data_IF_181404620863
#
_entry.id   IF_181404620863
#
_cell.length_a   1.000
_cell.length_b   1.000
_cell.length_c   1.000
_cell.angle_alpha   90.00
_cell.angle_beta   90.00
_cell.angle_gamma   90.00
#
_symmetry.space_group_name_H-M   'P 1'
#
loop_
_entity.id
_entity.type
_entity.pdbx_description
1 polymer ?
#
# COMPACT_ATOMS: atom_id res chain seq x y z
N UNK A 1 0.65 -25.92 -1.61
CA UNK A 1 -0.83 -25.28 -1.82
C UNK A 1 -1.36 -24.02 -2.11
N UNK A 2 -2.09 -24.23 -3.19
CA UNK A 2 -2.37 -23.11 -3.79
C UNK A 2 -3.38 -22.43 -3.38
N UNK A 3 -2.81 -20.87 -2.91
CA UNK A 3 -3.93 -20.14 -1.73
C UNK A 3 -4.74 -19.32 -2.49
N UNK A 4 -5.91 -19.64 -2.40
CA UNK A 4 -7.08 -18.93 -3.08
C UNK A 4 -7.07 -17.30 -2.40
N UNK A 5 -6.97 -16.51 -2.91
CA UNK A 5 -6.81 -15.43 -2.66
C UNK A 5 -8.15 -14.91 -1.74
N UNK A 6 -8.69 -15.05 -0.35
CA UNK A 6 -9.83 -14.65 0.02
C UNK A 6 -9.79 -13.41 -0.15
N UNK A 7 -10.85 -12.56 -1.28
CA UNK A 7 -11.08 -11.48 -1.23
C UNK A 7 -12.15 -11.57 -0.47
N UNK A 8 -11.41 -10.58 0.72
CA UNK A 8 -12.58 -10.14 1.79
C UNK A 8 -13.93 -9.28 1.02
N UNK A 9 -14.89 -9.63 1.12
CA UNK A 9 -16.11 -9.02 0.42
C UNK A 9 -16.94 -8.21 1.89
N UNK A 10 -16.27 -6.89 1.65
CA UNK A 10 -17.11 -5.47 2.48
C UNK A 10 -18.62 -5.25 2.01
N UNK A 11 -19.58 -6.07 2.78
CA UNK A 11 -21.06 -5.23 3.13
C UNK A 11 -20.96 -3.99 3.38
N UNK A 12 -20.87 -2.92 2.41
CA UNK A 12 -21.19 -1.53 3.21
C UNK A 12 -22.71 -1.86 2.72
N UNK A 13 -23.19 -1.89 4.03
CA UNK A 13 -24.58 -1.57 3.30
C UNK A 13 -25.18 -0.38 3.73
N UNK A 14 -24.62 0.64 3.63
CA UNK A 14 -24.59 2.27 3.44
C UNK A 14 -23.73 2.87 2.85
N UNK A 15 -23.41 3.20 1.23
CA UNK A 15 -23.50 3.90 0.21
C UNK A 15 -23.64 4.95 -0.48
N UNK A 16 -22.90 6.10 -0.95
CA UNK A 16 -22.90 6.84 -1.58
C UNK A 16 -23.29 6.59 -3.11
N UNK A 17 -23.40 7.48 -3.99
CA UNK A 17 -23.77 7.56 -5.40
C UNK A 17 -22.38 8.48 -5.51
N UNK A 18 -21.40 8.72 -6.32
CA UNK A 18 -20.75 9.76 -6.82
C UNK A 18 -20.07 9.35 -8.17
N UNK A 19 -20.76 10.47 -8.91
CA UNK A 19 -20.35 10.77 -10.41
C UNK A 19 -19.30 11.48 -10.76
N UNK A 20 -18.68 10.86 -11.81
CA UNK A 20 -17.07 11.31 -12.39
C UNK A 20 -17.24 11.01 -13.76
N UNK A 21 -16.21 11.57 -14.67
CA UNK A 21 -16.09 11.47 -16.03
C UNK A 21 -16.22 9.69 -16.45
N UNK A 22 -15.85 9.29 -15.77
CA UNK A 22 -15.55 7.87 -16.24
C UNK A 22 -16.98 7.28 -15.47
N UNK A 23 -17.87 7.58 -15.26
CA UNK A 23 -18.99 7.55 -14.97
C UNK A 23 -19.90 7.65 -13.21
N UNK A 24 -20.60 6.79 -13.07
CA UNK A 24 -21.16 6.83 -11.89
C UNK A 24 -20.41 5.28 -11.14
N UNK A 25 -20.48 5.60 -9.77
CA UNK A 25 -19.56 4.54 -8.87
C UNK A 25 -20.41 4.90 -7.63
N UNK A 26 -21.03 3.36 -6.85
CA UNK A 26 -21.09 3.25 -6.17
C UNK A 26 -19.95 3.04 -4.30
N UNK A 27 -19.92 3.93 -3.82
CA UNK A 27 -18.80 3.98 -2.79
C UNK A 27 -19.30 4.07 -1.61
N UNK A 28 -18.44 3.51 -0.16
CA UNK A 28 -18.77 3.66 0.94
C UNK A 28 -18.60 5.15 1.57
N UNK A 29 -19.72 5.32 2.25
CA UNK A 29 -20.02 6.86 2.74
C UNK A 29 -18.76 7.17 3.34
N UNK A 30 -18.26 6.74 4.47
CA UNK A 30 -16.54 6.51 5.08
C UNK A 30 -15.63 7.33 3.49
N UNK A 31 -15.51 7.11 2.55
CA UNK A 31 -14.67 7.44 1.42
C UNK A 31 -15.50 8.83 0.56
N UNK A 32 -13.69 9.61 0.64
CA UNK A 32 -13.87 11.02 0.43
C UNK A 32 -13.52 10.37 -1.19
N UNK A 33 -14.18 11.08 -2.50
CA UNK A 33 -13.36 10.81 -3.66
C UNK A 33 -13.32 12.56 -4.18
N UNK A 34 -12.38 13.08 -4.63
CA UNK A 34 -11.67 13.54 -5.19
C UNK A 34 -11.32 13.34 -7.39
N UNK A 35 -12.10 14.40 -7.26
CA UNK A 35 -11.39 13.92 -9.33
C UNK A 35 -9.74 14.75 -9.40
N UNK A 36 -9.00 13.96 -9.93
CA UNK A 36 -7.76 15.02 -9.75
C UNK A 36 -7.58 14.62 -11.41
N UNK A 37 -7.38 14.51 -12.49
CA UNK A 37 -7.72 14.08 -13.83
C UNK A 37 -5.97 14.77 -13.95
N UNK A 38 -5.19 14.43 -13.62
CA UNK A 38 -3.76 14.63 -13.93
C UNK A 38 -2.60 13.52 -14.22
N UNK A 39 -2.02 14.07 -15.59
CA UNK A 39 -1.00 13.46 -15.72
C UNK A 39 0.33 13.57 -15.69
N UNK A 40 1.12 12.71 -14.97
CA UNK A 40 2.50 12.85 -14.43
C UNK A 40 3.55 11.79 -15.32
N UNK A 41 4.52 12.49 -15.62
CA UNK A 41 5.28 11.58 -16.39
C UNK A 41 6.80 12.07 -15.36
N UNK A 42 7.43 11.10 -14.76
CA UNK A 42 8.74 10.99 -14.11
C UNK A 42 9.90 10.48 -14.45
N UNK A 43 10.68 10.74 -15.24
CA UNK A 43 12.05 9.72 -15.42
C UNK A 43 13.43 10.37 -14.10
N UNK A 44 13.68 8.58 -13.80
CA UNK A 44 14.88 9.03 -12.85
C UNK A 44 16.07 7.75 -13.54
N UNK A 45 17.06 8.73 -13.41
CA UNK A 45 18.04 7.12 -13.33
C UNK A 45 19.12 7.10 -12.38
N UNK A 46 18.78 5.91 -12.34
CA UNK A 46 19.44 4.80 -10.59
C UNK A 46 20.94 4.49 -11.03
N UNK A 47 22.37 4.49 -9.94
CA UNK A 47 23.25 3.54 -10.45
C UNK A 47 23.22 2.27 -9.12
N UNK A 48 22.03 1.91 -8.88
CA UNK A 48 22.01 1.26 -7.66
C UNK A 48 20.72 0.44 -7.60
N UNK A 49 20.64 -0.83 -7.57
CA UNK A 49 19.40 -1.16 -7.10
C UNK A 49 18.75 -0.83 -5.88
N UNK A 50 19.42 -0.19 -5.03
CA UNK A 50 19.03 0.32 -3.60
C UNK A 50 18.84 1.51 -3.84
N UNK A 51 19.56 2.63 -4.44
CA UNK A 51 18.77 3.67 -5.22
C UNK A 51 16.97 3.70 -5.82
N UNK A 52 16.64 2.72 -6.16
CA UNK A 52 15.32 2.03 -6.74
C UNK A 52 14.56 1.83 -5.69
N UNK A 53 15.22 1.22 -4.83
CA UNK A 53 14.31 0.68 -3.57
C UNK A 53 14.05 1.77 -2.62
N UNK A 54 15.07 2.72 -2.32
CA UNK A 54 14.89 3.84 -1.31
C UNK A 54 13.97 5.14 -1.94
N UNK A 55 13.63 5.05 -3.34
CA UNK A 55 12.93 6.14 -3.71
C UNK A 55 11.66 5.35 -3.90
N UNK A 56 11.51 4.11 -4.17
CA UNK A 56 9.86 3.84 -3.51
C UNK A 56 9.19 4.21 -2.59
N UNK A 57 10.39 3.68 -1.39
CA UNK A 57 10.30 4.28 0.28
C UNK A 57 9.69 5.98 0.03
N UNK A 58 10.50 6.61 -0.14
CA UNK A 58 10.16 8.39 -0.57
C UNK A 58 8.67 8.21 -1.12
N UNK A 59 8.44 7.75 -2.25
CA UNK A 59 7.00 8.49 -2.70
C UNK A 59 6.02 7.37 -1.93
N UNK A 60 6.38 6.05 -1.35
CA UNK A 60 5.03 5.77 -0.53
C UNK A 60 5.24 6.29 1.10
N UNK A 61 5.80 7.34 1.27
CA UNK A 61 5.57 8.42 2.23
C UNK A 61 6.28 7.50 3.81
N UNK A 62 6.22 6.08 3.86
CA UNK A 62 6.46 5.74 4.32
C UNK A 62 7.99 5.99 5.22
N UNK A 63 7.48 6.37 6.67
CA UNK A 63 8.37 6.81 7.71
C UNK A 63 9.34 5.36 8.73
N UNK A 64 9.80 4.44 7.33
CA UNK A 64 10.75 3.28 7.95
C UNK A 64 11.83 3.00 6.62
N UNK A 65 12.93 2.28 7.08
CA UNK A 65 14.19 1.79 6.32
C UNK A 65 13.55 1.14 4.74
N UNK A 66 14.57 1.50 4.09
CA UNK A 66 14.79 1.21 2.41
C UNK A 66 14.17 -0.11 1.86
N UNK A 67 13.88 -0.83 2.65
CA UNK A 67 13.89 -2.80 2.45
C UNK A 67 12.06 -2.49 1.74
N UNK A 68 11.38 -1.67 2.23
CA UNK A 68 9.90 -1.79 1.79
C UNK A 68 9.32 -2.39 1.05
N UNK A 69 10.68 -2.15 -0.13
CA UNK A 69 9.34 -2.52 -1.63
C UNK A 69 10.47 -3.29 -2.46
N UNK A 70 11.45 -4.13 -1.75
CA UNK A 70 12.29 -4.91 -2.39
C UNK A 70 11.69 -6.00 -3.44
N UNK A 71 10.34 -6.61 -3.01
CA UNK A 71 9.74 -7.57 -3.79
C UNK A 71 9.45 -6.87 -5.13
N UNK A 72 9.08 -5.38 -5.44
CA UNK A 72 8.51 -4.66 -6.28
C UNK A 72 9.50 -4.27 -7.18
N UNK A 73 11.14 -4.00 -6.75
CA UNK A 73 12.38 -3.80 -7.13
C UNK A 73 13.03 -5.10 -7.95
N UNK A 74 12.42 -6.01 -7.29
CA UNK A 74 13.05 -7.63 -7.74
C UNK A 74 11.95 -8.17 -8.78
N UNK A 75 10.83 -7.57 -8.35
CA UNK A 75 9.86 -7.92 -10.16
C UNK A 75 9.98 -7.48 -10.95
N UNK A 76 10.75 -5.96 -11.14
CA UNK A 76 10.74 -5.27 -12.21
C UNK A 76 11.98 -5.39 -12.69
N UNK A 77 12.91 -5.58 -12.42
CA UNK A 77 14.09 -5.90 -12.44
C UNK A 77 15.04 -7.05 -12.38
N UNK A 78 14.58 -8.17 -11.77
CA UNK A 78 15.23 -9.23 -11.39
C UNK A 78 15.65 -10.11 -13.06
N UNK A 79 15.22 -9.80 -14.05
CA UNK A 79 15.62 -10.31 -15.53
C UNK A 79 16.75 -9.37 -15.73
N UNK A 80 17.58 -8.54 -15.45
CA UNK A 80 18.96 -7.67 -15.44
C UNK A 80 20.37 -8.63 -15.18
N UNK A 81 20.26 -9.78 -16.59
CA UNK A 81 21.25 -10.65 -16.84
C UNK A 81 22.78 -10.65 -16.65
N UNK A 82 23.25 -9.47 -16.19
CA UNK A 82 24.86 -8.25 -16.43
C UNK A 82 25.10 -8.59 -14.96
N UNK A 83 26.21 -9.39 -14.67
CA UNK A 83 26.97 -9.10 -13.15
C UNK A 83 27.72 -7.91 -13.51
N UNK A 84 27.73 -7.23 -14.38
CA UNK A 84 28.56 -6.07 -14.37
C UNK A 84 28.54 -5.18 -13.44
N UNK A 85 29.37 -4.62 -12.82
CA UNK A 85 29.31 -3.50 -11.54
C UNK A 85 28.83 -1.84 -12.04
N UNK A 86 29.00 -1.86 -13.42
CA UNK A 86 27.65 -0.62 -13.94
C UNK A 86 26.48 -0.63 -14.27
N UNK A 87 25.54 -1.34 -13.61
CA UNK A 87 24.11 -1.67 -14.08
C UNK A 87 23.33 -0.08 -14.07
N UNK A 88 23.21 0.29 -15.01
CA UNK A 88 22.56 2.04 -14.96
C UNK A 88 20.72 1.24 -14.81
N UNK A 89 20.07 1.66 -13.98
CA UNK A 89 18.45 1.36 -13.53
C UNK A 89 17.99 2.58 -14.64
N UNK A 90 17.05 2.76 -15.12
CA UNK A 90 16.38 3.93 -16.17
C UNK A 90 14.84 3.51 -15.64
N UNK A 91 14.18 4.32 -14.97
CA UNK A 91 12.71 4.47 -14.47
C UNK A 91 11.76 5.62 -15.16
N UNK A 92 11.16 4.67 -16.28
CA UNK A 92 10.14 5.97 -16.66
C UNK A 92 8.93 5.38 -15.97
N UNK A 93 8.08 6.63 -14.88
CA UNK A 93 6.51 6.32 -14.59
C UNK A 93 6.10 7.50 -15.64
N UNK A 94 4.65 6.62 -15.74
CA UNK A 94 3.45 7.54 -16.53
C UNK A 94 3.03 7.41 -15.52
N UNK A 95 2.29 8.22 -15.16
CA UNK A 95 0.27 7.98 -14.31
C UNK A 95 -0.57 8.67 -14.62
N UNK A 96 -1.20 8.14 -14.92
CA UNK A 96 -2.67 8.89 -15.03
C UNK A 96 -3.48 8.48 -13.93
N UNK A 97 -3.97 9.93 -13.27
CA UNK A 97 -4.73 9.83 -12.01
C UNK A 97 -5.97 10.32 -12.15
N UNK A 98 -6.95 9.31 -12.76
CA UNK A 98 -8.22 9.57 -12.67
C UNK A 98 -9.37 10.42 -11.53
N UNK A 99 -9.22 9.94 -10.40
CA UNK A 99 -9.87 10.08 -9.18
C UNK A 99 -8.46 9.50 -7.51
N UNK A 100 -8.60 10.36 -6.56
CA UNK A 100 -8.00 10.28 -5.36
C UNK A 100 -9.20 9.38 -4.62
N UNK A 101 -9.09 8.35 -3.97
CA UNK A 101 -10.00 7.94 -3.27
C UNK A 101 -9.11 8.22 -1.79
N UNK A 102 -10.11 8.88 -0.53
CA UNK A 102 -9.02 9.26 0.66
C UNK A 102 -9.98 8.49 1.51
N UNK A 103 -9.98 7.16 2.76
CA UNK A 103 -10.86 6.93 3.99
C UNK A 103 -11.05 8.13 5.16
N UNK A 104 -11.49 8.78 5.52
CA UNK A 104 -12.13 9.50 6.34
C UNK A 104 -11.69 8.88 7.77
N UNK A 105 -10.89 8.95 8.49
CA UNK A 105 -11.14 8.27 10.01
C UNK A 105 -11.65 9.33 10.59
N UNK A 106 -13.02 9.22 11.07
CA UNK A 106 -13.34 10.13 12.46
C UNK A 106 -13.37 9.38 13.52
N UNK A 107 -13.45 7.97 13.04
CA UNK A 107 -13.15 7.40 14.76
C UNK A 107 -12.80 5.52 14.58
N UNK A 108 -11.74 5.42 14.65
CA UNK A 108 -10.96 4.45 14.17
C UNK A 108 -11.68 2.83 14.80
N UNK A 109 -12.37 2.78 15.98
CA UNK A 109 -12.82 1.52 16.33
C UNK A 109 -13.82 1.08 15.58
N UNK A 110 -14.86 2.37 15.50
CA UNK A 110 -16.30 2.43 14.59
C UNK A 110 -15.86 1.59 13.16
N UNK A 111 -14.63 2.29 12.61
CA UNK A 111 -14.56 1.76 11.08
C UNK A 111 -13.38 0.76 10.77
N UNK A 112 -13.03 -0.06 11.86
CA UNK A 112 -12.46 -1.22 11.68
C UNK A 112 -12.85 -2.58 11.68
N UNK A 113 -12.43 -3.36 11.26
CA UNK A 113 -13.01 -4.72 11.50
C UNK A 113 -13.30 -4.96 12.67
N UNK A 114 -14.32 -5.78 13.90
CA UNK A 114 -14.13 -6.05 14.76
C UNK A 114 -12.77 -7.31 15.23
N UNK A 115 -12.31 -7.90 14.23
CA UNK A 115 -11.15 -8.78 14.13
C UNK A 115 -10.12 -8.16 14.32
N UNK A 116 -9.96 -7.43 13.67
CA UNK A 116 -8.08 -6.15 13.79
C UNK A 116 -8.67 -5.87 15.18
N UNK A 117 -9.57 -5.22 15.47
CA UNK A 117 -9.49 -4.50 16.93
C UNK A 117 -9.04 -5.75 17.86
N UNK A 118 -9.92 -6.83 18.47
CA UNK A 118 -9.46 -7.61 19.21
C UNK A 118 -8.49 -8.22 19.03
N UNK A 119 -7.74 -8.23 17.61
CA UNK A 119 -6.64 -8.98 17.89
C UNK A 119 -5.52 -8.17 17.88
N UNK A 120 -5.48 -6.53 18.09
CA UNK A 120 -4.87 -5.43 18.29
C UNK A 120 -4.78 -5.58 20.09
N UNK A 121 -6.07 -5.61 20.56
CA UNK A 121 -6.13 -5.61 22.23
C UNK A 121 -5.82 -6.75 22.76
N UNK A 122 -5.34 -7.56 21.94
CA UNK A 122 -4.64 -9.21 22.62
C UNK A 122 -3.31 -9.00 22.36
N UNK A 123 -2.88 -7.72 21.49
CA UNK A 123 -1.66 -7.83 21.92
C UNK A 123 -0.60 -7.39 23.28
N UNK A 124 0.26 -8.19 23.88
CA UNK A 124 1.04 -7.58 24.60
C UNK A 124 1.38 -6.18 25.29
N UNK A 125 1.70 -5.19 26.45
CA UNK A 125 1.81 -4.08 26.33
C UNK A 125 3.58 -3.56 25.28
N UNK A 126 4.01 -4.67 26.07
CA UNK A 126 5.43 -4.50 25.24
C UNK A 126 6.04 -5.32 23.73
N UNK A 127 6.72 -4.93 23.21
CA UNK A 127 7.21 -6.27 22.56
C UNK A 127 7.49 -7.26 22.81
N UNK A 128 8.91 -7.28 23.76
CA UNK A 128 9.65 -7.78 24.39
C UNK A 128 9.33 -9.03 25.61
N UNK A 129 7.47 -8.69 25.50
CA UNK A 129 6.74 -9.48 26.40
C UNK A 129 6.75 -11.05 25.58
N UNK A 130 6.03 -10.78 24.61
CA UNK A 130 5.51 -11.47 23.40
C UNK A 130 5.95 -11.47 21.73
N UNK A 131 7.11 -11.44 21.65
CA UNK A 131 7.73 -10.59 20.40
C UNK A 131 6.96 -11.75 19.08
N UNK A 132 6.59 -13.31 19.35
CA UNK A 132 6.19 -13.87 18.69
C UNK A 132 4.59 -13.67 18.36
N UNK A 133 3.53 -12.66 19.37
CA UNK A 133 2.45 -12.04 18.75
C UNK A 133 2.58 -11.26 18.44
N UNK A 134 3.14 -10.56 18.31
CA UNK A 134 3.45 -8.96 17.28
C UNK A 134 3.77 -9.12 15.73
N UNK A 135 5.13 -10.52 16.00
CA UNK A 135 5.15 -10.83 14.45
C UNK A 135 4.08 -11.02 13.47
N UNK A 136 3.11 -12.06 14.82
CA UNK A 136 2.23 -13.21 13.79
C UNK A 136 0.95 -11.80 13.13
N UNK A 137 0.73 -10.75 14.51
CA UNK A 137 -0.05 -9.78 14.16
C UNK A 137 0.22 -8.78 12.96
N UNK A 138 1.75 -8.46 12.72
CA UNK A 138 2.35 -8.21 11.52
C UNK A 138 2.33 -8.56 10.14
N UNK A 139 2.67 -9.98 10.38
CA UNK A 139 2.08 -11.32 9.48
C UNK A 139 0.82 -10.82 8.76
N UNK A 140 -0.37 -11.15 9.58
CA UNK A 140 -1.91 -11.35 9.47
C UNK A 140 -2.21 -10.03 8.73
N UNK A 141 -2.01 -8.53 9.47
CA UNK A 141 -2.55 -6.89 8.94
C UNK A 141 -1.71 -6.41 7.94
N UNK A 142 -0.44 -6.46 8.09
CA UNK A 142 0.58 -5.54 7.18
C UNK A 142 0.56 -4.42 8.49
N UNK A 143 1.96 -4.06 8.34
CA UNK A 143 2.46 -2.68 9.36
C UNK A 143 1.93 -1.56 8.68
N UNK A 144 1.16 -1.35 7.72
CA UNK A 144 0.57 -0.08 7.09
C UNK A 144 -0.54 -0.12 6.77
N UNK A 145 -1.88 0.62 6.42
CA UNK A 145 -2.80 0.56 5.87
C UNK A 145 -3.17 1.75 4.85
N UNK A 146 -3.57 1.42 3.74
CA UNK A 146 -3.85 2.69 2.88
C UNK A 146 -4.72 3.42 3.26
N UNK A 147 -4.34 4.69 3.00
CA UNK A 147 -5.45 5.76 3.68
C UNK A 147 -6.25 6.66 2.53
#
# INVERSE_FOLDING_TARGET
TCSTLQIVQYSFDEGKHVETVGGTFKIPDQIHMMDLYETTSKTEIYTSMEQVEESLVVEAEVAVASTTFSATASAAYSTTTSSSDENYYSVRKVNLELYGLEILIEDLEANTTPEFFADSQALPLRFLDKPRDFLTFLQKWGPYVIL
#
